data_IF_665050852418
#
_entry.id   IF_665050852418
#
_cell.length_a   1.000
_cell.length_b   1.000
_cell.length_c   1.000
_cell.angle_alpha   90.00
_cell.angle_beta   90.00
_cell.angle_gamma   90.00
#
_symmetry.space_group_name_H-M   'P 1'
#
loop_
_entity.id
_entity.type
_entity.pdbx_description
1 polymer ?
#
# COMPACT_ATOMS: atom_id res chain seq x y z
N UNK A 1 9.82 6.46 6.48
CA UNK A 1 10.03 5.11 6.91
C UNK A 1 10.34 4.39 8.61
N UNK A 2 9.50 5.25 9.54
CA UNK A 2 9.48 5.02 10.65
C UNK A 2 8.54 3.85 11.20
N UNK A 3 7.08 4.41 10.04
CA UNK A 3 5.86 3.84 10.32
C UNK A 3 5.73 2.02 10.56
N UNK A 4 6.44 1.50 9.70
CA UNK A 4 6.14 0.20 9.44
C UNK A 4 7.35 -0.17 10.59
N UNK A 5 8.37 0.07 10.76
CA UNK A 5 9.45 0.18 12.01
C UNK A 5 8.68 -0.08 13.37
N UNK A 6 7.22 1.19 13.65
CA UNK A 6 6.88 1.33 14.67
C UNK A 6 5.89 -0.03 14.65
N UNK A 7 5.42 -0.14 13.65
CA UNK A 7 4.21 -1.75 13.54
C UNK A 7 4.67 -2.58 13.94
N UNK A 8 6.21 -3.38 13.50
CA UNK A 8 7.16 -4.23 14.06
C UNK A 8 7.07 -4.37 15.21
N UNK A 9 7.40 -3.09 16.43
CA UNK A 9 8.21 -3.05 17.51
C UNK A 9 6.59 -3.07 18.52
N UNK A 10 5.55 -2.90 17.68
CA UNK A 10 4.53 -2.90 18.56
C UNK A 10 3.55 -4.58 18.44
N UNK A 11 4.61 -5.60 17.66
CA UNK A 11 4.22 -6.80 17.47
C UNK A 11 3.12 -6.65 16.46
N UNK A 12 3.42 -6.56 15.18
CA UNK A 12 2.70 -7.14 14.11
C UNK A 12 3.49 -7.68 13.25
N UNK A 13 3.29 -9.43 13.23
CA UNK A 13 4.32 -9.82 12.63
C UNK A 13 4.32 -9.81 11.30
N UNK A 14 3.01 -9.88 10.90
CA UNK A 14 3.11 -10.14 9.22
C UNK A 14 1.73 -8.98 8.61
N UNK A 15 1.70 -8.74 7.34
CA UNK A 15 0.58 -8.05 6.31
C UNK A 15 0.66 -8.29 4.99
N UNK A 16 -0.79 -9.01 4.89
CA UNK A 16 -0.82 -10.44 3.71
C UNK A 16 -1.19 -9.25 2.71
N UNK A 17 -1.51 -8.15 2.81
CA UNK A 17 -2.38 -6.95 1.90
C UNK A 17 -2.01 -5.96 2.39
N UNK A 18 -1.51 -4.97 1.40
CA UNK A 18 -1.01 -3.50 1.54
C UNK A 18 -2.33 -2.78 0.87
N UNK A 19 -3.16 -1.91 0.90
CA UNK A 19 -3.63 -0.72 0.04
C UNK A 19 -3.17 0.67 -0.34
N UNK A 20 -2.64 0.90 -1.25
CA UNK A 20 -2.01 2.26 -1.43
C UNK A 20 -2.02 3.15 -2.00
N UNK A 21 -2.04 4.55 -2.13
CA UNK A 21 -2.71 5.53 -2.91
C UNK A 21 -1.46 5.82 -4.51
N UNK A 22 -0.63 4.93 -4.47
CA UNK A 22 0.06 5.04 -5.14
C UNK A 22 1.36 6.39 -4.92
N UNK A 23 1.60 5.82 -3.53
CA UNK A 23 3.08 6.58 -3.57
C UNK A 23 4.16 6.41 -3.73
N UNK A 24 4.91 6.91 -4.11
CA UNK A 24 6.22 6.54 -5.10
C UNK A 24 7.10 6.37 -3.76
N UNK A 25 7.49 5.03 -3.92
CA UNK A 25 8.26 4.74 -2.40
C UNK A 25 8.20 3.96 -1.47
N UNK A 26 5.98 4.04 -1.05
CA UNK A 26 5.81 3.42 -0.49
C UNK A 26 5.66 2.30 -0.50
N UNK A 27 5.54 1.60 -1.90
CA UNK A 27 5.12 -0.09 -2.61
C UNK A 27 6.80 -0.38 -1.93
N UNK A 28 8.11 0.43 -2.16
CA UNK A 28 9.29 -0.38 -2.18
C UNK A 28 9.51 -0.34 -0.22
N UNK A 29 8.76 0.53 0.36
CA UNK A 29 9.17 0.44 1.71
C UNK A 29 8.23 -0.65 2.41
N UNK A 30 7.19 -1.06 1.85
CA UNK A 30 6.57 -2.55 2.35
C UNK A 30 7.16 -3.49 1.53
N UNK A 31 7.56 -3.64 1.02
CA UNK A 31 8.88 -5.24 0.65
C UNK A 31 9.74 -5.57 1.42
N UNK A 32 10.47 -3.84 1.77
CA UNK A 32 11.43 -4.47 2.72
C UNK A 32 11.17 -4.64 4.42
N UNK A 33 9.62 -3.77 4.59
CA UNK A 33 9.42 -4.24 6.14
C UNK A 33 8.52 -5.38 6.01
N UNK A 34 7.64 -5.88 4.85
CA UNK A 34 7.23 -6.77 5.05
C UNK A 34 6.58 -8.17 3.21
N UNK A 35 7.66 -8.66 3.57
CA UNK A 35 8.29 -9.23 1.87
C UNK A 35 7.22 -9.80 1.60
N UNK A 36 6.46 -11.07 2.41
CA UNK A 36 4.95 -11.41 1.84
C UNK A 36 3.49 -10.47 1.19
N UNK A 37 4.11 -9.11 1.43
CA UNK A 37 2.92 -8.50 1.52
C UNK A 37 2.34 -8.01 -0.06
N UNK A 38 1.50 -8.31 -0.11
CA UNK A 38 0.99 -7.99 -1.92
C UNK A 38 0.42 -6.38 -1.70
N UNK A 39 0.49 -5.49 -2.22
CA UNK A 39 0.54 -4.51 -2.31
C UNK A 39 -0.71 -4.40 -3.44
N UNK A 40 -1.55 -3.18 -3.32
CA UNK A 40 -3.03 -2.95 -4.02
C UNK A 40 -2.68 -1.68 -4.23
N UNK A 41 -3.79 -1.27 -5.32
CA UNK A 41 -3.99 0.10 -5.20
C UNK A 41 -5.42 0.55 -4.67
N UNK A 42 -5.33 1.62 -4.05
CA UNK A 42 -6.58 1.72 -2.90
C UNK A 42 -7.61 2.77 -3.90
N UNK A 43 -8.53 1.71 -4.17
CA UNK A 43 -9.34 2.30 -5.46
C UNK A 43 -10.89 3.54 -4.53
N UNK A 44 -10.31 3.43 -3.08
CA UNK A 44 -11.50 4.47 -2.56
C UNK A 44 -11.00 5.74 -2.18
N UNK A 45 -9.70 6.00 -2.30
CA UNK A 45 -8.53 6.83 -2.50
C UNK A 45 -9.34 7.99 -2.90
N UNK A 46 -9.99 9.22 -3.00
CA UNK A 46 -9.96 10.24 -3.49
C UNK A 46 -9.34 10.32 -4.23
N UNK A 47 -8.03 10.48 -4.71
CA UNK A 47 -7.37 10.33 -5.81
C UNK A 47 -7.30 9.05 -6.94
N UNK A 48 -7.63 8.76 -6.58
CA UNK A 48 -7.30 7.08 -7.09
C UNK A 48 -9.48 6.51 -7.81
N UNK A 49 -9.99 7.19 -7.30
CA UNK A 49 -11.05 6.59 -7.48
C UNK A 49 -11.41 6.77 -8.65
N UNK A 50 -10.86 8.32 -9.42
CA UNK A 50 -11.35 9.31 -11.04
C UNK A 50 -10.24 8.47 -11.64
N UNK A 51 -9.21 8.01 -11.47
CA UNK A 51 -8.18 7.52 -12.57
C UNK A 51 -8.69 6.14 -13.10
N UNK A 52 -8.85 5.34 -12.16
CA UNK A 52 -9.52 3.79 -12.21
C UNK A 52 -10.77 3.83 -13.29
N UNK A 53 -11.91 4.80 -12.63
CA UNK A 53 -12.81 4.78 -13.34
C UNK A 53 -12.74 5.34 -14.76
N UNK A 54 -11.94 6.24 -15.18
CA UNK A 54 -11.75 6.96 -16.50
C UNK A 54 -10.74 5.39 -17.37
N UNK A 55 -9.97 4.52 -16.77
CA UNK A 55 -9.60 3.50 -17.78
C UNK A 55 -10.11 2.84 -17.58
N UNK A 56 -11.19 2.20 -17.01
CA UNK A 56 -12.53 1.60 -17.55
C UNK A 56 -13.64 1.79 -18.39
N UNK A 57 -13.68 3.27 -18.49
CA UNK A 57 -14.46 3.96 -19.67
C UNK A 57 -13.44 4.28 -20.83
N UNK A 58 -13.19 3.08 -21.80
CA UNK A 58 -12.45 3.11 -22.82
C UNK A 58 -13.25 3.62 -23.79
#
# INVERSE_FOLDING_TARGET
MSVLTDLKARGVEDILITATDNLNGFTQTVKNGFLESTTQICVVSPNQEFEQIRSMEG
#
